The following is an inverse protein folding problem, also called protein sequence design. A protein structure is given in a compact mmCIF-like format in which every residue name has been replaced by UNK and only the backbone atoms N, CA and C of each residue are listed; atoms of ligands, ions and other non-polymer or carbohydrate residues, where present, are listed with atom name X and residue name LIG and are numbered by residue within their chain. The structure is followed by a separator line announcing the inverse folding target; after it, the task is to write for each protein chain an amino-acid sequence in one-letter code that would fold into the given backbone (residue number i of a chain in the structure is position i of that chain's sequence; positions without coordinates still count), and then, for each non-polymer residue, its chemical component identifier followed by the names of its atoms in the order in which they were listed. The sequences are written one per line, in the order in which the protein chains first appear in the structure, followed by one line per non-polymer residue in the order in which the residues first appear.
data_IF_094011350755
#
_entry.id   IF_094011350755
#
_cell.length_a   1.000
_cell.length_b   1.000
_cell.length_c   1.000
_cell.angle_alpha   90.00
_cell.angle_beta   90.00
_cell.angle_gamma   90.00
#
_symmetry.space_group_name_H-M   'P 1'
#
loop_
_entity.id
_entity.type
_entity.pdbx_description
1 polymer ?
#
# COMPACT_ATOMS: atom_id res chain seq x y z
N UNK A 1 -9.81 -6.38 -1.08
CA UNK A 1 -10.15 -5.20 -1.65
C UNK A 1 -8.22 -4.58 -1.16
N UNK A 2 -7.58 -4.07 -2.27
CA UNK A 2 -6.50 -3.65 -1.90
C UNK A 2 -6.20 -2.35 -2.32
N UNK A 3 -6.17 -1.31 -1.33
CA UNK A 3 -5.91 -0.08 -1.29
C UNK A 3 -4.53 -0.02 -0.63
N UNK A 4 -3.80 1.11 -1.48
CA UNK A 4 -2.65 2.02 -0.97
C UNK A 4 -2.76 3.09 -1.07
N UNK A 5 -2.13 3.73 0.42
CA UNK A 5 -2.22 5.11 1.41
C UNK A 5 -0.78 5.01 1.66
N UNK A 6 -0.62 6.68 2.46
CA UNK A 6 -0.08 6.88 3.31
C UNK A 6 0.13 6.74 4.83
N UNK A 7 1.12 6.30 5.52
CA UNK A 7 1.33 6.29 6.70
C UNK A 7 0.95 7.59 7.82
N UNK A 8 1.12 8.58 7.00
CA UNK A 8 0.57 10.01 7.68
C UNK A 8 -1.14 9.98 7.73
N UNK A 9 -1.77 9.45 7.15
CA UNK A 9 -3.40 9.81 7.46
C UNK A 9 -3.91 9.12 8.31
N UNK A 10 -3.62 9.16 9.62
CA UNK A 10 -4.76 8.28 10.71
C UNK A 10 -6.17 8.13 10.76
N UNK A 11 -6.53 9.55 10.49
CA UNK A 11 -7.82 9.61 10.09
C UNK A 11 -8.62 8.40 8.93
N UNK A 12 -7.71 8.12 8.37
CA UNK A 12 -8.07 7.22 6.66
C UNK A 12 -7.94 6.01 7.28
N UNK A 13 -6.39 5.85 7.85
CA UNK A 13 -6.57 4.47 8.60
C UNK A 13 -7.86 3.89 9.44
N UNK A 14 -7.84 4.69 10.23
CA UNK A 14 -8.91 4.17 10.93
C UNK A 14 -10.38 4.08 10.29
N UNK A 15 -10.67 4.74 9.59
CA UNK A 15 -11.75 4.50 8.97
C UNK A 15 -12.08 3.42 8.04
N UNK A 16 -10.71 2.92 7.45
CA UNK A 16 -10.70 1.50 6.62
C UNK A 16 -10.39 0.28 7.50
N UNK A 17 -9.68 0.62 8.88
CA UNK A 17 -9.91 -0.46 10.29
C UNK A 17 -11.52 -0.87 10.48
N UNK A 18 -12.36 0.18 10.62
CA UNK A 18 -14.18 0.00 10.89
C UNK A 18 -14.58 -0.19 10.10
N UNK A 19 -14.23 -0.11 8.48
CA UNK A 19 -14.35 -0.81 7.70
C UNK A 19 -13.90 -2.39 7.16
N UNK A 20 -13.30 -3.03 7.75
CA UNK A 20 -12.78 -4.51 8.30
C UNK A 20 -11.58 -4.46 7.24
N UNK A 21 -11.13 -3.33 7.01
CA UNK A 21 -9.23 -3.77 6.46
C UNK A 21 -8.26 -3.35 7.48
N UNK A 22 -7.38 -4.48 7.26
CA UNK A 22 -5.71 -4.67 7.48
C UNK A 22 -5.02 -3.65 6.66
N UNK A 23 -5.08 -2.62 7.77
CA UNK A 23 -4.13 -1.97 7.27
C UNK A 23 -2.21 -2.98 7.66
N UNK A 24 -1.59 -2.74 6.42
CA UNK A 24 -0.39 -3.31 6.76
C UNK A 24 1.09 -2.20 5.84
N UNK A 25 2.05 -2.16 6.63
CA UNK A 25 3.45 -1.31 6.22
C UNK A 25 3.82 -2.18 4.47
N UNK A 26 4.31 -1.70 3.64
CA UNK A 26 4.70 -2.03 2.13
C UNK A 26 5.57 -2.68 2.38
N UNK A 27 6.90 -2.44 3.63
CA UNK A 27 7.81 -3.41 3.76
C UNK A 27 7.82 -4.75 4.68
N UNK A 28 6.58 -4.51 5.29
CA UNK A 28 6.53 -5.59 6.81
C UNK A 28 5.86 -6.54 5.43
N UNK A 29 4.72 -5.78 4.19
CA UNK A 29 4.19 -6.93 3.08
C UNK A 29 4.71 -7.55 2.37
N UNK A 30 5.81 -6.87 1.72
CA UNK A 30 7.18 -7.43 0.87
C UNK A 30 7.98 -8.67 1.74
N UNK A 31 8.07 -8.60 2.97
CA UNK A 31 8.92 -9.20 3.61
C UNK A 31 8.07 -10.56 4.13
N UNK A 32 6.65 -10.32 4.15
CA UNK A 32 6.01 -11.57 3.70
C UNK A 32 5.67 -12.33 2.92
N UNK A 33 5.68 -11.68 1.57
CA UNK A 33 5.87 -12.37 0.80
C UNK A 33 7.05 -13.12 0.37
N UNK A 34 8.23 -12.74 0.50
CA UNK A 34 9.55 -12.96 0.39
C UNK A 34 9.41 -14.14 1.08
N UNK A 35 8.96 -14.65 2.73
CA UNK A 35 8.78 -15.53 3.29
C UNK A 35 7.63 -16.80 2.69
N UNK A 36 7.28 -16.50 2.19
CA UNK A 36 5.93 -17.44 1.51
C UNK A 36 5.11 -17.40 2.07
N UNK A 37 4.65 -16.48 3.33
CA UNK A 37 3.51 -16.23 4.03
C UNK A 37 2.52 -16.29 3.70
N UNK A 38 2.43 -15.15 2.95
CA UNK A 38 1.43 -15.16 1.57
C UNK A 38 1.49 -14.15 0.11
N UNK A 39 1.07 -14.17 -0.43
CA UNK A 39 0.99 -13.72 -1.78
C UNK A 39 0.41 -12.55 -2.23
N UNK A 40 0.14 -11.76 -3.63
CA UNK A 40 -0.40 -11.08 -3.68
C UNK A 40 -1.76 -11.33 -4.15
N UNK A 41 -1.99 -12.53 -4.78
CA UNK A 41 -3.20 -12.79 -4.87
C UNK A 41 -4.28 -13.65 -4.15
N UNK A 42 -3.71 -13.76 -2.73
CA UNK A 42 -4.55 -14.09 -1.43
C UNK A 42 -4.54 -12.63 -0.45
N UNK A 43 -4.10 -11.78 -1.05
CA UNK A 43 -4.36 -10.49 -0.29
C UNK A 43 -6.58 -9.93 -0.22
N UNK A 44 -6.88 -9.80 1.05
CA UNK A 44 -8.11 -9.76 1.13
C UNK A 44 -7.94 -7.78 1.14
N UNK A 45 -9.28 -7.93 2.21
CA UNK A 45 -9.28 -6.11 2.43
C UNK A 45 -7.93 -5.52 3.26
N UNK A 46 -7.28 -5.15 2.21
CA UNK A 46 -5.95 -4.67 2.54
C UNK A 46 -5.64 -3.34 2.45
N UNK A 47 -4.97 -2.63 3.50
CA UNK A 47 -4.75 -0.96 3.58
C UNK A 47 -2.70 -1.39 3.31
N UNK A 48 -1.93 -1.33 2.02
CA UNK A 48 -1.10 -1.36 2.05
C UNK A 48 -0.89 0.35 2.45
N UNK A 49 0.13 1.01 3.47
CA UNK A 49 1.16 2.13 3.99
C UNK A 49 1.92 2.07 3.15
N UNK A 50 2.38 3.11 2.80
CA UNK A 50 3.58 3.83 1.79
C UNK A 50 4.14 4.30 2.85
N UNK A 51 5.50 4.55 3.08
CA UNK A 51 6.39 5.55 3.80
C UNK A 51 6.37 7.04 3.20
N UNK A 52 5.55 8.09 3.92
CA UNK A 52 5.28 9.30 3.82
C UNK A 52 6.35 10.28 3.68
N UNK A 53 7.31 9.33 4.59
CA UNK A 53 8.64 10.95 5.00
C UNK A 53 9.26 11.80 3.26
N UNK A 54 9.20 10.95 2.41
CA UNK A 54 9.65 11.55 0.64
C UNK A 54 8.52 12.43 -0.17
N UNK A 55 7.36 12.62 0.85
CA UNK A 55 5.88 13.50 0.22
C UNK A 55 5.89 14.61 1.05
N UNK A 56 7.57 15.47 1.41
CA UNK A 56 7.15 16.64 1.48
C UNK A 56 6.31 17.73 0.58
N UNK A 57 6.15 17.52 -0.43
CA UNK A 57 5.62 18.59 -1.17
C UNK A 57 4.50 18.12 -2.55
N UNK A 58 4.68 17.00 -2.56
CA UNK A 58 2.88 16.54 -3.52
C UNK A 58 1.86 15.94 -2.89
N UNK A 59 1.37 16.87 -3.13
CA UNK A 59 -0.65 16.68 -2.43
C UNK A 59 -0.93 15.44 -3.26
N UNK A 60 -0.80 14.55 -4.67
CA UNK A 60 -0.61 13.66 -5.24
C UNK A 60 -0.94 12.29 -3.91
N UNK A 61 -1.62 11.20 -4.73
CA UNK A 61 -2.28 10.42 -4.07
C UNK A 61 -0.94 9.35 -4.65
N UNK A 62 -0.93 8.34 -4.11
CA UNK A 62 -0.13 7.04 -4.12
C UNK A 62 -0.24 6.34 -5.82
N UNK A 63 -1.41 7.00 -6.39
CA UNK A 63 -1.38 6.39 -7.58
C UNK A 63 -1.17 8.03 -8.69
N UNK A 64 -0.96 9.01 -8.56
CA UNK A 64 -0.73 10.13 -9.18
C UNK A 64 1.06 10.38 -9.07
N UNK A 65 1.86 9.20 -8.60
CA UNK A 65 3.23 9.51 -8.66
C UNK A 65 3.56 8.25 -8.92
N UNK A 66 3.08 7.27 -9.46
CA UNK A 66 2.80 5.84 -9.63
C UNK A 66 4.06 5.37 -11.35
N UNK A 67 4.12 6.40 -11.89
CA UNK A 67 4.41 6.90 -12.99
C UNK A 67 4.72 5.26 -13.87
N UNK A 68 3.74 4.50 -14.32
CA UNK A 68 3.90 3.00 -14.61
C UNK A 68 5.12 2.85 -15.62
N UNK A 69 6.36 2.01 -15.18
CA UNK A 69 7.10 1.60 -16.76
C UNK A 69 6.31 0.55 -16.86
N UNK A 70 6.09 0.76 -18.74
CA UNK A 70 5.63 -0.40 -19.39
C UNK A 70 7.16 -1.02 -19.74
N UNK A 71 6.93 -2.34 -19.38
CA UNK A 71 7.92 -3.01 -19.94
C UNK A 71 7.78 -4.23 -20.88
N UNK A 72 8.48 -3.81 -22.11
CA UNK A 72 7.54 -5.02 -23.34
C UNK A 72 8.32 -6.22 -22.97
N UNK A 73 7.86 -7.21 -23.27
CA UNK A 73 8.16 -8.69 -23.32
C UNK A 73 9.20 -8.74 -23.93
N UNK A 74 10.28 -9.60 -22.68
CA UNK A 74 11.82 -9.71 -23.06
C UNK A 74 11.79 -11.01 -24.19
#
# INVERSE_FOLDING_TARGET
GVVVGYDRNDKTVEAFRQAGFQPVRAADLLAQFERGETSPDTLGDTLILLPSAELSRARGGSHCMSMPLLRDSL
#
